data_IF_892954392704
#
_entry.id   IF_892954392704
#
_cell.length_a   1.000
_cell.length_b   1.000
_cell.length_c   1.000
_cell.angle_alpha   90.00
_cell.angle_beta   90.00
_cell.angle_gamma   90.00
#
_symmetry.space_group_name_H-M   'P 1'
#
loop_
_entity.id
_entity.type
_entity.pdbx_description
1 polymer ?
#
# COMPACT_ATOMS: atom_id res chain seq x y z
N UNK A 1 12.85 0.85 -32.69
CA UNK A 1 12.86 0.56 -31.35
C UNK A 1 14.65 1.12 -31.07
N UNK A 2 15.23 1.75 -30.34
CA UNK A 2 16.12 2.80 -29.84
C UNK A 2 16.97 1.50 -29.31
N UNK A 3 18.46 1.37 -29.46
CA UNK A 3 19.37 0.33 -29.26
C UNK A 3 19.38 0.64 -27.55
N UNK A 4 18.95 1.74 -26.86
CA UNK A 4 19.13 2.31 -25.30
C UNK A 4 17.71 0.80 -25.01
N UNK A 5 17.02 1.28 -25.51
CA UNK A 5 15.68 0.34 -24.64
C UNK A 5 15.64 -0.50 -25.06
N UNK A 6 16.53 -2.00 -26.14
CA UNK A 6 16.61 -2.70 -26.50
C UNK A 6 17.41 -3.16 -25.06
N UNK A 7 18.36 -3.46 -25.24
CA UNK A 7 19.71 -3.39 -23.76
C UNK A 7 18.87 -2.94 -22.21
N UNK A 8 18.23 -1.85 -22.32
CA UNK A 8 17.40 -2.53 -20.74
C UNK A 8 16.58 -3.28 -21.06
N UNK A 9 15.69 -4.07 -21.96
CA UNK A 9 15.23 -4.78 -21.87
C UNK A 9 15.41 -6.34 -21.66
N UNK A 10 16.81 -6.10 -21.84
CA UNK A 10 17.55 -7.61 -21.73
C UNK A 10 17.84 -7.52 -19.88
N UNK A 11 17.94 -6.45 -19.26
CA UNK A 11 18.46 -6.41 -18.07
C UNK A 11 16.99 -6.43 -17.15
N UNK A 12 16.14 -6.70 -17.45
CA UNK A 12 14.74 -6.46 -16.94
C UNK A 12 14.77 -7.98 -15.50
N UNK A 13 14.56 -8.21 -14.45
CA UNK A 13 14.01 -9.05 -13.38
C UNK A 13 12.55 -9.50 -13.90
N UNK A 14 12.81 -10.87 -13.39
CA UNK A 14 11.13 -11.63 -13.18
C UNK A 14 10.73 -11.70 -12.44
N UNK A 15 11.14 -10.62 -11.36
CA UNK A 15 10.53 -10.40 -9.72
C UNK A 15 9.53 -9.01 -9.63
N UNK A 16 8.62 -8.84 -8.67
CA UNK A 16 7.61 -7.85 -8.89
C UNK A 16 8.20 -6.75 -8.60
N UNK A 17 7.27 -5.38 -8.99
CA UNK A 17 7.64 -4.53 -8.69
C UNK A 17 7.13 -3.16 -9.77
N UNK A 18 7.81 -1.63 -9.49
CA UNK A 18 6.93 -0.89 -10.86
C UNK A 18 8.20 -0.14 -11.62
N UNK A 19 7.46 -0.26 -13.00
CA UNK A 19 8.13 0.59 -14.30
C UNK A 19 7.68 1.62 -13.54
N UNK A 20 8.54 2.50 -14.81
CA UNK A 20 8.10 4.08 -15.51
C UNK A 20 8.64 4.70 -16.81
N UNK A 21 7.53 5.06 -17.39
CA UNK A 21 7.79 5.04 -18.26
C UNK A 21 8.20 6.70 -18.54
N UNK A 22 8.80 7.25 -19.38
CA UNK A 22 9.72 8.75 -19.27
C UNK A 22 9.38 8.82 -21.02
N UNK A 23 9.32 10.50 -21.03
CA UNK A 23 9.24 10.84 -22.57
C UNK A 23 10.48 11.95 -23.20
N UNK A 24 10.98 12.21 -24.28
CA UNK A 24 12.05 12.97 -24.37
C UNK A 24 12.83 14.12 -24.10
N UNK A 25 11.87 14.76 -22.74
CA UNK A 25 12.30 15.64 -22.06
C UNK A 25 12.87 14.96 -20.40
N UNK A 26 12.22 13.73 -20.64
CA UNK A 26 12.43 12.96 -19.01
C UNK A 26 11.49 12.82 -18.58
N UNK A 27 10.35 13.41 -18.77
CA UNK A 27 9.12 13.68 -17.88
C UNK A 27 8.80 12.13 -17.87
N UNK A 28 8.19 11.97 -16.91
CA UNK A 28 7.18 10.42 -16.14
C UNK A 28 5.86 10.87 -16.70
N UNK A 29 5.53 9.82 -17.86
CA UNK A 29 4.38 9.79 -18.75
C UNK A 29 3.30 9.02 -18.63
N UNK A 30 4.30 7.48 -17.28
CA UNK A 30 3.31 6.46 -17.01
C UNK A 30 4.02 5.83 -16.02
N UNK A 31 3.07 5.59 -15.21
CA UNK A 31 3.79 4.26 -14.03
C UNK A 31 2.74 2.88 -14.00
N UNK A 32 3.66 2.11 -13.53
CA UNK A 32 2.62 0.73 -13.66
C UNK A 32 3.11 -0.12 -12.48
N UNK A 33 3.03 -0.85 -11.87
CA UNK A 33 3.00 -2.40 -11.54
C UNK A 33 2.90 -3.74 -12.38
N UNK A 34 3.94 -4.75 -11.98
CA UNK A 34 4.23 -5.69 -12.84
C UNK A 34 4.29 -7.05 -11.26
N UNK A 35 3.74 -8.04 -11.72
CA UNK A 35 3.91 -9.15 -10.74
C UNK A 35 5.64 -9.70 -11.43
N UNK A 36 5.64 -9.56 -12.85
CA UNK A 36 6.97 -10.22 -13.56
C UNK A 36 7.43 -8.89 -14.43
N UNK A 37 8.43 -8.16 -14.11
CA UNK A 37 8.95 -6.62 -14.39
C UNK A 37 9.13 -7.21 -15.93
N UNK A 38 9.57 -8.14 -16.39
CA UNK A 38 10.49 -8.90 -17.62
C UNK A 38 9.38 -8.81 -18.87
N UNK A 39 7.84 -9.67 -18.12
CA UNK A 39 7.03 -9.68 -19.21
C UNK A 39 6.23 -8.41 -19.74
N UNK A 40 6.01 -8.04 -18.12
CA UNK A 40 5.13 -6.47 -18.05
C UNK A 40 5.79 -5.43 -19.24
N UNK A 41 6.46 -5.12 -18.93
CA UNK A 41 7.28 -4.45 -19.80
C UNK A 41 7.73 -4.84 -21.05
N UNK A 42 8.26 -5.59 -21.51
CA UNK A 42 8.42 -6.13 -22.64
C UNK A 42 7.13 -6.03 -23.75
N UNK A 43 5.67 -6.31 -22.92
CA UNK A 43 4.72 -6.09 -23.60
C UNK A 43 4.20 -4.77 -24.29
N UNK A 44 4.77 -3.87 -23.65
CA UNK A 44 4.87 -2.84 -24.73
C UNK A 44 5.36 -2.74 -25.95
N UNK A 45 6.32 -3.04 -26.25
CA UNK A 45 7.53 -3.19 -27.13
C UNK A 45 7.32 -4.49 -28.73
N UNK A 46 6.18 -4.99 -28.10
CA UNK A 46 5.93 -6.39 -28.62
C UNK A 46 4.55 -6.52 -29.17
N UNK A 47 3.89 -6.70 -30.41
CA UNK A 47 2.71 -6.94 -30.62
C UNK A 47 1.84 -5.89 -31.21
N UNK A 48 0.54 -6.22 -31.49
CA UNK A 48 -0.62 -5.07 -31.37
C UNK A 48 -1.13 -4.37 -30.13
N UNK A 49 -1.34 -2.87 -30.33
CA UNK A 49 -1.84 -2.23 -28.26
C UNK A 49 -3.22 -2.07 -29.22
N UNK A 50 -4.22 -1.79 -27.95
CA UNK A 50 -5.21 -0.42 -28.21
C UNK A 50 -4.54 0.75 -28.35
N UNK A 51 -5.23 1.84 -29.28
CA UNK A 51 -5.06 2.90 -29.82
C UNK A 51 -4.51 3.38 -28.60
N UNK A 52 -4.79 3.54 -27.44
CA UNK A 52 -4.81 3.91 -26.16
C UNK A 52 -3.09 3.85 -25.63
N UNK A 53 -2.69 2.64 -25.61
CA UNK A 53 -1.32 2.17 -25.51
C UNK A 53 -0.64 2.67 -26.64
N UNK A 54 -0.97 2.17 -28.13
CA UNK A 54 0.02 2.33 -28.95
C UNK A 54 0.42 4.50 -28.87
N UNK A 55 -0.56 5.40 -28.67
CA UNK A 55 -0.50 6.75 -27.95
C UNK A 55 0.99 6.84 -27.04
N UNK A 56 0.58 6.17 -26.06
CA UNK A 56 1.35 5.74 -24.98
C UNK A 56 3.06 5.41 -25.14
N UNK A 57 2.88 4.56 -26.17
CA UNK A 57 4.23 3.61 -26.80
C UNK A 57 5.19 4.79 -27.48
N UNK A 58 4.37 5.42 -28.54
CA UNK A 58 5.02 6.04 -29.26
C UNK A 58 5.60 7.67 -28.30
N UNK A 59 5.19 7.63 -27.14
CA UNK A 59 5.83 8.96 -26.46
C UNK A 59 6.96 8.60 -25.60
N UNK A 60 7.25 7.04 -25.37
CA UNK A 60 8.37 6.32 -24.66
C UNK A 60 9.86 6.55 -24.88
N UNK A 61 10.39 7.52 -24.53
CA UNK A 61 11.48 7.36 -24.99
C UNK A 61 13.06 6.35 -24.08
N UNK A 62 12.34 6.54 -22.74
CA UNK A 62 13.20 5.62 -21.56
C UNK A 62 12.67 5.12 -20.51
N UNK A 63 12.85 4.18 -20.25
CA UNK A 63 11.70 3.82 -18.83
C UNK A 63 12.75 3.38 -17.95
N UNK A 64 12.51 2.81 -16.78
CA UNK A 64 13.36 3.04 -15.43
C UNK A 64 12.20 1.60 -14.69
N UNK A 65 12.56 0.79 -13.47
CA UNK A 65 12.10 -0.10 -13.01
C UNK A 65 12.52 -0.28 -11.46
N UNK A 66 11.75 -0.29 -10.46
CA UNK A 66 12.24 -0.66 -9.21
C UNK A 66 11.68 -1.85 -8.76
N UNK A 67 12.30 -2.63 -8.54
CA UNK A 67 11.96 -4.33 -7.64
C UNK A 67 11.49 -4.16 -6.53
N UNK A 68 10.83 -4.89 -5.90
CA UNK A 68 10.14 -4.85 -4.63
C UNK A 68 10.05 -6.15 -4.17
N UNK A 69 10.09 -6.83 -2.86
CA UNK A 69 10.15 -8.04 -2.73
C UNK A 69 8.55 -8.68 -2.59
N UNK A 70 7.85 -8.25 -3.04
CA UNK A 70 6.10 -8.45 -2.90
C UNK A 70 5.32 -7.62 -3.88
N UNK A 71 4.20 -8.29 -4.70
CA UNK A 71 3.03 -7.67 -4.95
C UNK A 71 2.37 -6.56 -4.35
N UNK A 72 2.68 -6.88 -2.99
CA UNK A 72 1.50 -5.67 -2.05
C UNK A 72 2.61 -4.43 -1.92
N UNK A 73 4.04 -4.52 -1.70
CA UNK A 73 4.59 -3.23 -1.96
C UNK A 73 4.99 -2.75 -3.50
N UNK A 74 5.24 -3.35 -4.65
CA UNK A 74 4.87 -2.73 -5.57
C UNK A 74 3.52 -1.91 -5.80
N UNK A 75 2.82 -2.38 -5.32
CA UNK A 75 1.02 -1.20 -5.69
C UNK A 75 0.92 -0.65 -4.74
N UNK A 76 2.13 -0.15 -3.25
CA UNK A 76 2.09 0.61 -2.58
C UNK A 76 3.00 1.84 -3.33
N UNK A 77 3.90 1.49 -3.79
CA UNK A 77 4.92 2.02 -4.78
C UNK A 77 4.43 3.01 -5.98
N UNK A 78 3.73 2.08 -6.40
CA UNK A 78 3.00 2.50 -7.56
C UNK A 78 2.28 3.70 -7.39
N UNK A 79 0.98 3.29 -6.54
CA UNK A 79 -0.04 4.37 -5.71
C UNK A 79 1.14 6.13 -5.37
N UNK A 80 1.87 5.37 -4.06
CA UNK A 80 2.91 6.54 -4.60
C UNK A 80 3.45 7.23 -5.52
N UNK A 81 3.94 6.80 -6.36
CA UNK A 81 4.56 7.17 -7.15
C UNK A 81 3.65 7.99 -8.13
N UNK A 82 2.53 7.52 -8.94
CA UNK A 82 1.44 7.92 -9.45
C UNK A 82 1.25 9.29 -8.74
N UNK A 83 0.63 9.26 -7.35
CA UNK A 83 0.23 10.73 -6.31
C UNK A 83 0.84 11.85 -6.54
N UNK A 84 2.35 11.19 -6.90
CA UNK A 84 3.56 12.37 -6.37
C UNK A 84 3.62 12.92 -8.13
N UNK A 85 3.65 12.15 -9.16
CA UNK A 85 3.76 12.53 -10.60
C UNK A 85 2.35 13.07 -11.15
N UNK A 86 1.63 12.30 -11.16
CA UNK A 86 0.05 12.35 -12.03
C UNK A 86 0.72 12.14 -13.23
N UNK A 87 1.39 10.87 -13.67
CA UNK A 87 1.53 10.38 -15.30
C UNK A 87 0.32 10.63 -16.13
N UNK A 88 0.42 11.62 -17.55
CA UNK A 88 -0.31 12.07 -18.25
C UNK A 88 -1.41 10.64 -18.82
N UNK A 89 -0.74 9.83 -18.63
CA UNK A 89 -1.22 8.49 -19.31
C UNK A 89 -2.03 7.55 -18.12
N UNK A 90 -1.32 8.11 -16.72
CA UNK A 90 -2.13 7.11 -15.74
C UNK A 90 -3.67 7.94 -15.84
N UNK A 91 -3.77 8.96 -15.71
CA UNK A 91 -4.94 10.15 -15.88
C UNK A 91 -5.81 9.38 -17.21
N UNK A 92 -4.93 9.56 -18.49
CA UNK A 92 -5.81 9.39 -19.59
C UNK A 92 -6.37 7.80 -19.94
N UNK A 93 -5.18 7.09 -18.89
CA UNK A 93 -5.55 5.63 -19.29
C UNK A 93 -6.11 4.73 -17.74
N UNK A 94 -6.64 5.26 -17.16
CA UNK A 94 -7.21 5.27 -15.78
C UNK A 94 -8.42 4.03 -15.60
N UNK A 95 -8.43 2.92 -15.78
CA UNK A 95 -9.27 2.17 -15.09
C UNK A 95 -9.78 2.12 -14.23
N UNK A 96 -11.41 2.04 -14.25
CA UNK A 96 -12.30 2.56 -12.96
C UNK A 96 -12.05 1.79 -11.99
N UNK A 97 -11.36 0.73 -11.75
CA UNK A 97 -10.73 -0.19 -11.09
C UNK A 97 -9.53 1.14 -9.98
N UNK A 98 -10.08 2.01 -9.10
CA UNK A 98 -9.59 2.56 -8.46
C UNK A 98 -9.62 1.35 -7.26
N UNK A 99 -8.43 2.00 -6.04
CA UNK A 99 -8.26 0.66 -4.82
C UNK A 99 -9.30 1.24 -3.57
N UNK A 100 -9.70 -0.41 -3.56
CA UNK A 100 -10.62 -0.44 -2.27
C UNK A 100 -10.42 0.05 -1.14
N UNK A 101 -11.09 0.90 -0.44
CA UNK A 101 -11.19 1.58 0.87
C UNK A 101 -12.12 1.15 1.71
N UNK A 102 -11.66 0.64 3.40
CA UNK A 102 -12.46 0.25 4.56
C UNK A 102 -13.32 1.81 4.43
N UNK A 103 -14.51 2.09 4.91
CA UNK A 103 -15.23 3.24 5.20
C UNK A 103 -15.80 3.15 6.27
N UNK A 104 -16.13 4.06 7.39
CA UNK A 104 -16.81 3.82 8.04
C UNK A 104 -17.67 4.95 8.13
N UNK A 105 -19.24 4.70 7.89
CA UNK A 105 -20.58 5.88 7.41
C UNK A 105 -20.39 6.60 8.98
N UNK A 106 -20.62 8.12 8.33
CA UNK A 106 -20.95 9.02 9.20
C UNK A 106 -22.33 9.01 9.52
N UNK A 107 -23.20 8.24 9.48
CA UNK A 107 -24.63 7.76 9.97
C UNK A 107 -24.93 6.99 11.15
N UNK A 108 -26.45 7.51 11.74
CA UNK A 108 -26.25 7.66 13.46
C UNK A 108 -26.66 5.96 13.49
N UNK A 109 -26.11 5.21 12.80
CA UNK A 109 -25.77 3.61 12.74
C UNK A 109 -24.89 3.31 11.82
N UNK A 110 -23.32 3.69 12.17
CA UNK A 110 -22.28 3.39 11.03
C UNK A 110 -22.21 1.93 10.97
N UNK A 111 -21.51 2.13 9.53
CA UNK A 111 -21.72 1.05 8.52
C UNK A 111 -20.11 0.76 8.12
N UNK A 112 -19.73 -0.46 8.05
CA UNK A 112 -18.26 -0.75 7.57
C UNK A 112 -18.91 -0.99 5.62
N UNK A 113 -18.29 -0.62 5.11
CA UNK A 113 -18.47 -0.52 3.98
C UNK A 113 -17.12 -0.85 3.13
N UNK A 114 -16.92 -1.33 2.25
CA UNK A 114 -15.74 -0.89 1.25
C UNK A 114 -16.00 -0.48 -0.02
N UNK A 115 -15.43 0.94 -0.02
CA UNK A 115 -15.41 1.65 -1.44
C UNK A 115 -14.15 2.28 -1.99
N UNK A 116 -14.18 2.23 -3.67
CA UNK A 116 -13.29 2.67 -4.06
C UNK A 116 -13.24 4.03 -4.09
N UNK A 117 -14.34 4.91 -3.47
CA UNK A 117 -14.57 6.46 -3.95
C UNK A 117 -14.50 6.68 -2.59
N UNK A 118 -13.38 7.89 -2.27
CA UNK A 118 -13.46 8.41 -1.16
C UNK A 118 -14.03 10.28 -1.72
N UNK A 119 -15.26 10.21 -0.57
CA UNK A 119 -15.27 11.33 -0.56
C UNK A 119 -15.86 12.52 1.22
N UNK A 120 -15.88 13.51 0.48
CA UNK A 120 -15.71 14.47 2.06
C UNK A 120 -17.12 14.65 2.20
N UNK A 121 -17.89 12.91 2.84
CA UNK A 121 -18.94 12.93 3.19
C UNK A 121 -19.07 12.86 5.26
N UNK A 122 -17.71 13.55 5.74
CA UNK A 122 -17.57 13.14 7.09
C UNK A 122 -17.31 11.68 7.29
N UNK A 123 -17.31 10.59 6.66
CA UNK A 123 -16.95 9.22 6.97
C UNK A 123 -15.52 9.50 6.99
N UNK A 124 -15.35 8.06 7.48
CA UNK A 124 -13.97 7.44 8.24
C UNK A 124 -13.31 6.74 6.79
N UNK A 125 -12.14 6.93 6.66
CA UNK A 125 -11.83 6.29 5.37
C UNK A 125 -10.32 5.26 5.67
N UNK A 126 -10.24 3.96 5.48
CA UNK A 126 -8.58 3.30 6.04
C UNK A 126 -8.52 2.49 4.46
N UNK A 127 -7.20 2.44 4.39
CA UNK A 127 -6.58 1.76 3.16
C UNK A 127 -5.77 2.76 2.75
N UNK A 128 -5.23 2.84 1.05
CA UNK A 128 -5.77 1.76 0.40
C UNK A 128 -5.55 0.07 0.67
N UNK A 129 -6.39 -0.33 0.20
CA UNK A 129 -6.09 -2.36 0.30
C UNK A 129 -5.60 -2.31 -1.01
N UNK A 130 -4.77 -3.57 -0.75
CA UNK A 130 -3.87 -4.37 -2.37
C UNK A 130 -4.98 -4.46 -3.48
N UNK A 131 -5.71 -5.40 -2.70
CA UNK A 131 -6.84 -5.94 -3.51
C UNK A 131 -8.58 -6.27 -2.35
N UNK A 132 -9.71 -5.98 -3.21
CA UNK A 132 -11.04 -5.99 -2.44
C UNK A 132 -11.28 -7.37 -1.90
N UNK A 133 -10.02 -8.07 -2.21
CA UNK A 133 -10.06 -9.74 -1.16
C UNK A 133 -9.40 -9.39 0.20
N UNK A 134 -8.02 -8.67 0.30
CA UNK A 134 -7.51 -8.11 1.66
C UNK A 134 -8.86 -7.48 2.29
N UNK A 135 -9.05 -6.05 1.49
CA UNK A 135 -10.42 -5.30 2.12
C UNK A 135 -11.65 -6.25 2.55
N UNK A 136 -12.36 -7.09 2.09
CA UNK A 136 -13.22 -8.35 2.61
C UNK A 136 -12.60 -8.74 3.88
N UNK A 137 -11.22 -9.39 3.75
CA UNK A 137 -10.74 -10.26 5.13
C UNK A 137 -10.61 -9.57 6.26
N UNK A 138 -9.83 -8.39 5.93
CA UNK A 138 -10.36 -6.67 6.98
C UNK A 138 -11.79 -6.67 7.79
N UNK A 139 -12.74 -6.71 6.73
CA UNK A 139 -13.96 -6.18 6.74
C UNK A 139 -14.19 -7.38 7.63
N UNK A 140 -14.34 -8.93 7.48
CA UNK A 140 -14.56 -10.11 7.94
C UNK A 140 -14.42 -9.48 9.58
N UNK A 141 -13.15 -9.65 9.72
CA UNK A 141 -12.70 -9.65 10.97
C UNK A 141 -13.55 -8.31 11.56
N UNK A 142 -13.56 -7.63 11.44
CA UNK A 142 -14.16 -6.49 12.18
C UNK A 142 -15.64 -6.18 12.23
N UNK A 143 -16.22 -7.16 10.97
CA UNK A 143 -17.61 -7.20 11.53
C UNK A 143 -17.85 -8.40 12.72
N UNK A 144 -17.05 -9.39 12.65
CA UNK A 144 -17.22 -10.33 14.12
C UNK A 144 -16.99 -9.53 15.65
N UNK A 145 -15.82 -8.57 15.71
CA UNK A 145 -15.37 -8.01 16.76
C UNK A 145 -16.44 -7.06 17.18
N UNK A 146 -17.29 -5.90 16.21
CA UNK A 146 -17.65 -5.29 16.13
C UNK A 146 -19.41 -5.34 15.83
N UNK A 147 -20.10 -5.13 16.45
CA UNK A 147 -21.43 -5.61 16.05
C UNK A 147 -22.12 -4.21 15.12
N UNK A 148 -21.56 -4.10 14.18
CA UNK A 148 -21.68 -2.58 12.97
C UNK A 148 -23.32 -3.37 12.60
N UNK A 149 -24.20 -1.79 11.92
CA UNK A 149 -25.52 -2.86 11.40
C UNK A 149 -24.94 -2.88 9.62
N UNK A 150 -25.55 -4.11 9.89
CA UNK A 150 -25.36 -4.90 8.38
C UNK A 150 -26.20 -5.00 7.48
N UNK A 151 -27.70 -4.45 8.19
CA UNK A 151 -28.79 -4.30 7.35
C UNK A 151 -29.54 -2.95 7.00
N UNK A 152 -30.37 -2.93 5.69
CA UNK A 152 -30.86 -2.20 5.45
C UNK A 152 -32.83 -1.89 5.93
N UNK A 153 -33.21 -3.20 6.77
CA UNK A 153 -34.06 -3.44 7.33
C UNK A 153 -34.35 -1.89 7.76
N UNK A 154 -35.94 -1.83 7.80
CA UNK A 154 -36.90 -0.96 8.67
C UNK A 154 -36.24 -1.11 10.32
N UNK A 155 -36.50 0.57 10.77
CA UNK A 155 -36.47 0.50 12.53
C UNK A 155 -36.97 -0.62 12.90
N UNK A 156 -38.21 -0.58 13.00
CA UNK A 156 -38.86 -1.94 13.27
C UNK A 156 -38.78 -3.19 13.38
N UNK A 157 -37.83 -3.90 12.50
CA UNK A 157 -37.18 -5.44 12.04
C UNK A 157 -35.89 -5.42 12.29
N UNK A 158 -35.84 -6.77 13.17
CA UNK A 158 -34.35 -7.33 13.05
C UNK A 158 -34.30 -8.13 12.31
N UNK A 159 -32.57 -8.12 12.19
CA UNK A 159 -32.15 -9.07 10.95
C UNK A 159 -31.56 -10.17 11.32
N UNK A 160 -31.27 -10.78 11.07
CA UNK A 160 -30.82 -12.40 11.18
C UNK A 160 -29.51 -12.32 11.92
N UNK A 161 -28.64 -11.19 11.76
CA UNK A 161 -27.70 -10.84 12.24
C UNK A 161 -27.59 -10.50 13.94
N UNK A 162 -28.63 -9.89 14.06
CA UNK A 162 -29.16 -9.87 15.39
C UNK A 162 -29.37 -10.96 16.05
N UNK A 163 -30.00 -11.77 15.74
CA UNK A 163 -30.47 -13.27 16.25
C UNK A 163 -29.20 -14.00 16.11
N UNK A 164 -28.19 -14.12 15.85
CA UNK A 164 -26.69 -14.52 16.03
C UNK A 164 -25.69 -13.51 16.65
N UNK A 165 -26.23 -12.62 17.34
CA UNK A 165 -25.40 -11.09 17.99
C UNK A 165 -24.32 -10.46 17.06
N UNK A 166 -24.04 -10.67 16.08
CA UNK A 166 -23.66 -9.64 15.16
C UNK A 166 -23.53 -8.83 14.74
N UNK A 167 -25.24 -8.18 14.92
CA UNK A 167 -25.38 -6.80 15.18
C UNK A 167 -26.61 -6.33 16.07
N UNK A 168 -25.91 -4.96 16.73
CA UNK A 168 -26.34 -4.28 18.01
C UNK A 168 -27.47 -2.96 17.34
N UNK A 169 -27.44 -2.75 16.13
CA UNK A 169 -27.75 -0.93 15.66
C UNK A 169 -28.96 -1.56 15.54
N UNK A 170 -30.60 -2.01 15.94
CA UNK A 170 -31.74 -1.68 15.93
C UNK A 170 -32.00 -0.64 16.86
N UNK A 171 -33.37 0.36 16.43
CA UNK A 171 -33.66 1.15 17.82
C UNK A 171 -34.18 0.20 18.20
N UNK A 172 -34.58 -0.69 18.91
CA UNK A 172 -35.11 -1.99 19.80
C UNK A 172 -33.91 -2.44 20.67
N UNK A 173 -32.73 -2.44 20.53
CA UNK A 173 -31.76 -2.67 21.01
C UNK A 173 -31.24 -1.48 22.34
N UNK A 174 -31.77 -0.53 22.66
CA UNK A 174 -31.81 0.51 23.48
C UNK A 174 -30.98 1.26 23.43
N UNK A 175 -29.17 1.31 22.71
CA UNK A 175 -28.52 1.95 22.63
C UNK A 175 -28.01 3.37 22.40
N UNK A 176 -27.46 3.84 23.20
CA UNK A 176 -27.53 5.88 22.72
C UNK A 176 -26.52 5.99 21.49
N UNK A 177 -26.49 6.73 20.66
CA UNK A 177 -25.75 7.41 20.18
C UNK A 177 -24.39 7.50 20.24
N UNK A 178 -24.28 8.07 21.50
CA UNK A 178 -22.43 7.62 21.95
C UNK A 178 -22.35 6.24 22.13
N UNK A 179 -22.74 5.62 22.42
CA UNK A 179 -22.37 3.78 21.89
C UNK A 179 -22.41 3.14 20.48
N UNK A 180 -22.72 3.88 19.62
CA UNK A 180 -22.23 3.57 18.35
C UNK A 180 -21.16 4.60 18.20
N UNK A 181 -20.86 5.87 18.34
CA UNK A 181 -19.64 6.89 18.34
C UNK A 181 -18.17 5.95 18.84
N UNK A 182 -17.99 5.27 19.93
CA UNK A 182 -17.30 4.83 21.14
C UNK A 182 -17.08 3.63 19.85
N UNK A 183 -17.84 3.11 19.11
CA UNK A 183 -17.27 1.87 18.34
C UNK A 183 -16.72 2.10 17.13
N UNK A 184 -17.44 3.12 16.72
CA UNK A 184 -16.68 3.64 15.82
C UNK A 184 -15.22 4.31 15.74
N UNK A 185 -14.89 4.69 16.83
CA UNK A 185 -13.52 5.19 17.28
C UNK A 185 -12.76 3.78 17.55
N UNK A 186 -13.16 3.05 18.23
CA UNK A 186 -12.73 1.81 18.69
C UNK A 186 -12.15 0.92 17.46
N UNK A 187 -12.35 0.73 16.31
CA UNK A 187 -12.85 0.63 14.70
C UNK A 187 -11.37 1.36 14.40
N UNK A 188 -11.34 2.70 14.19
CA UNK A 188 -10.79 4.16 14.19
C UNK A 188 -9.47 3.38 14.56
N UNK A 189 -9.54 3.59 16.19
CA UNK A 189 -8.14 2.91 16.68
C UNK A 189 -7.11 1.48 16.11
N UNK A 190 -8.34 0.28 16.42
CA UNK A 190 -8.00 -0.80 15.56
C UNK A 190 -7.12 -0.41 14.34
N UNK A 191 -7.73 -0.09 13.01
CA UNK A 191 -7.14 0.35 11.74
C UNK A 191 -5.77 1.04 11.83
N UNK A 192 -6.19 1.89 12.75
CA UNK A 192 -4.63 2.80 12.83
C UNK A 192 -3.45 2.06 13.59
N UNK A 193 -3.62 0.84 13.90
CA UNK A 193 -2.48 0.25 14.65
C UNK A 193 -2.70 0.17 16.21
N UNK A 194 -3.64 0.76 17.05
CA UNK A 194 -3.68 0.95 18.15
C UNK A 194 -4.84 -0.08 18.66
N UNK A 195 -4.09 -1.42 18.53
CA UNK A 195 -5.28 -2.95 19.00
C UNK A 195 -5.01 -3.26 20.40
N UNK A 196 -3.92 -2.99 20.74
CA UNK A 196 -3.41 -4.15 22.18
C UNK A 196 -4.66 -4.00 23.31
N UNK A 197 -5.45 -3.10 23.38
CA UNK A 197 -6.82 -3.02 24.25
C UNK A 197 -7.58 -4.12 23.93
N UNK A 198 -7.36 -4.53 22.49
CA UNK A 198 -8.68 -4.89 21.66
C UNK A 198 -8.03 -6.69 22.17
N UNK A 199 -6.90 -7.06 21.84
CA UNK A 199 -6.25 -7.77 21.64
C UNK A 199 -6.31 -8.56 23.22
N UNK A 200 -6.45 -8.22 24.10
CA UNK A 200 -6.04 -7.69 25.93
C UNK A 200 -7.49 -8.31 26.10
N UNK A 201 -8.60 -7.34 25.84
CA UNK A 201 -9.84 -8.09 25.43
C UNK A 201 -10.07 -9.53 25.11
N UNK A 202 -9.87 -9.72 23.80
CA UNK A 202 -9.95 -11.20 23.61
C UNK A 202 -9.09 -11.73 23.99
N UNK A 203 -8.30 -11.95 24.35
CA UNK A 203 -7.07 -12.93 25.48
C UNK A 203 -8.68 -13.30 26.68
N UNK A 204 -8.43 -12.07 27.74
CA UNK A 204 -9.45 -12.42 28.70
C UNK A 204 -10.75 -12.83 28.28
N UNK A 205 -11.38 -13.05 27.08
CA UNK A 205 -12.69 -13.12 26.82
C UNK A 205 -12.01 -15.18 26.26
N UNK A 206 -11.50 -15.24 25.76
CA UNK A 206 -10.86 -16.26 25.60
C UNK A 206 -10.30 -17.41 26.74
N UNK A 207 -9.43 -16.91 27.52
CA UNK A 207 -9.58 -17.07 29.01
C UNK A 207 -10.81 -17.56 29.72
N UNK A 208 -11.78 -16.42 29.88
CA UNK A 208 -13.45 -17.15 30.60
C UNK A 208 -13.67 -18.09 29.92
N UNK A 209 -13.84 -18.24 28.18
CA UNK A 209 -14.53 -19.36 27.50
C UNK A 209 -14.47 -20.69 27.58
N UNK A 210 -12.48 -20.56 28.44
CA UNK A 210 -12.13 -21.87 28.49
C UNK A 210 -12.08 -22.50 29.77
N UNK A 211 -12.47 -21.36 30.99
CA UNK A 211 -12.77 -21.70 31.79
C UNK A 211 -14.36 -21.96 32.38
N UNK A 212 -15.35 -21.69 31.19
CA UNK A 212 -16.37 -22.11 31.24
C UNK A 212 -16.84 -23.59 30.75
N UNK A 213 -15.72 -23.83 30.28
CA UNK A 213 -15.31 -25.17 29.30
C UNK A 213 -16.35 -25.45 27.70
N UNK A 214 -16.21 -23.70 27.45
CA UNK A 214 -16.78 -23.38 25.75
C UNK A 214 -15.82 -23.36 25.36
N UNK A 215 -14.81 -24.54 24.75
CA UNK A 215 -13.99 -24.69 23.89
C UNK A 215 -13.66 -24.19 22.41
N UNK A 216 -14.84 -24.38 22.11
CA UNK A 216 -15.18 -24.35 20.82
C UNK A 216 -14.78 -22.51 20.54
N UNK A 217 -16.16 -21.73 21.67
CA UNK A 217 -15.76 -20.20 21.44
C UNK A 217 -14.70 -19.61 21.89
N UNK A 218 -13.79 -20.44 23.10
CA UNK A 218 -12.10 -20.41 22.74
C UNK A 218 -11.33 -20.29 21.81
N UNK A 219 -11.68 -21.31 20.87
CA UNK A 219 -10.95 -21.38 19.64
C UNK A 219 -10.88 -20.42 18.41
N UNK A 220 -12.29 -19.78 18.73
CA UNK A 220 -12.62 -18.90 17.57
C UNK A 220 -12.37 -17.17 18.12
N UNK A 221 -11.63 -17.20 19.40
CA UNK A 221 -11.20 -16.06 20.15
C UNK A 221 -9.46 -16.00 19.69
N UNK A 222 -9.39 -17.41 20.10
CA UNK A 222 -7.62 -17.51 19.41
C UNK A 222 -7.52 -17.48 17.82
N UNK A 223 -8.53 -17.89 16.68
CA UNK A 223 -7.97 -17.55 15.65
C UNK A 223 -8.28 -16.36 15.35
N UNK A 224 -9.21 -15.30 16.15
CA UNK A 224 -9.08 -13.78 16.19
C UNK A 224 -8.06 -13.20 16.28
N UNK A 225 -7.50 -13.51 17.43
CA UNK A 225 -6.02 -13.04 18.00
C UNK A 225 -5.10 -13.49 16.88
N UNK A 226 -5.21 -14.31 15.80
CA UNK A 226 -3.89 -14.56 15.07
C UNK A 226 -4.05 -14.17 13.97
N UNK A 227 -5.66 -14.19 13.58
CA UNK A 227 -5.90 -13.37 11.65
C UNK A 227 -5.25 -11.80 12.83
N UNK A 228 -5.61 -11.52 13.40
CA UNK A 228 -5.58 -10.12 14.26
C UNK A 228 -3.64 -9.77 13.75
N UNK A 229 -3.21 -10.76 14.59
CA UNK A 229 -1.07 -10.35 14.81
C UNK A 229 -0.86 -10.67 12.53
N UNK A 230 -1.44 -11.69 12.31
CA UNK A 230 -1.06 -11.46 10.59
C UNK A 230 -1.38 -10.27 9.85
N UNK A 231 -2.48 -9.39 10.38
CA UNK A 231 -3.05 -8.40 9.78
C UNK A 231 -1.32 -6.96 10.24
N UNK A 232 -1.15 -7.44 11.42
CA UNK A 232 -0.34 -6.23 12.34
C UNK A 232 0.83 -6.09 11.71
N UNK A 233 1.65 -7.47 11.01
CA UNK A 233 2.73 -8.05 10.44
C UNK A 233 2.82 -7.00 9.10
N UNK A 234 1.64 -7.12 8.67
CA UNK A 234 1.70 -6.53 7.00
C UNK A 234 1.04 -5.06 7.25
N UNK A 235 0.65 -4.66 8.44
CA UNK A 235 0.87 -3.04 8.49
C UNK A 235 1.87 -2.45 8.83
N UNK A 236 2.83 -3.05 9.87
CA UNK A 236 3.81 -2.34 10.49
C UNK A 236 4.93 -2.60 9.58
N UNK A 237 4.91 -3.40 8.93
CA UNK A 237 6.30 -3.58 7.48
C UNK A 237 5.38 -2.94 6.46
N UNK A 238 4.34 -1.69 6.77
CA UNK A 238 3.99 -0.68 5.86
C UNK A 238 3.96 0.53 6.33
N UNK A 239 4.09 0.71 7.63
CA UNK A 239 4.19 1.84 8.78
C UNK A 239 5.57 2.19 9.53
N UNK A 240 6.47 1.11 9.68
CA UNK A 240 7.89 1.10 10.30
C UNK A 240 8.62 2.14 9.04
N UNK A 241 8.56 2.13 8.00
CA UNK A 241 9.76 2.25 7.03
C UNK A 241 9.47 4.03 6.89
N UNK A 242 8.32 4.77 7.55
CA UNK A 242 8.28 6.34 7.78
C UNK A 242 9.23 7.33 7.76
N UNK A 243 10.91 6.70 7.92
CA UNK A 243 12.26 7.26 8.20
C UNK A 243 12.39 8.15 6.94
N UNK A 244 12.76 9.48 6.92
CA UNK A 244 13.58 9.74 5.37
C UNK A 244 15.42 9.33 5.62
N UNK A 245 15.50 8.81 4.68
CA UNK A 245 16.68 7.98 4.49
C UNK A 245 16.99 7.93 3.37
N UNK A 246 18.61 7.99 2.55
CA UNK A 246 18.88 8.19 1.34
C UNK A 246 19.75 6.87 1.49
N UNK A 247 19.41 5.80 0.63
CA UNK A 247 20.00 4.23 0.56
C UNK A 247 21.27 4.68 -0.40
N UNK A 248 22.17 4.21 -0.28
CA UNK A 248 23.31 4.44 -1.35
C UNK A 248 23.32 2.77 -1.55
N UNK A 249 23.63 2.34 -3.10
CA UNK A 249 23.97 0.95 -3.37
C UNK A 249 25.23 1.18 -4.57
N UNK A 250 26.07 0.86 -4.73
CA UNK A 250 27.42 0.84 -5.78
C UNK A 250 28.03 -0.61 -6.24
N UNK A 251 28.32 -0.62 -7.21
CA UNK A 251 28.57 -1.70 -8.51
C UNK A 251 30.09 -1.76 -8.69
N UNK A 252 31.31 -2.67 -9.12
CA UNK A 252 32.31 -1.92 -9.75
C UNK A 252 32.22 -3.15 -10.91
N UNK A 253 32.92 -2.59 -11.82
CA UNK A 253 32.76 -3.77 -12.94
C UNK A 253 33.95 -2.93 -13.92
N UNK A 254 35.26 -3.49 -14.15
CA UNK A 254 36.17 -3.05 -15.48
C UNK A 254 35.99 -1.79 -15.55
N UNK A 255 36.93 -1.02 -13.77
CA UNK A 255 37.36 0.25 -13.70
C UNK A 255 36.31 1.24 -13.80
N UNK A 256 34.55 0.93 -13.54
CA UNK A 256 33.61 1.76 -13.54
C UNK A 256 32.87 1.69 -12.45
N UNK A 257 32.43 2.68 -11.68
CA UNK A 257 31.08 2.46 -10.32
C UNK A 257 30.34 3.15 -11.10
N UNK A 258 29.65 2.57 -10.55
CA UNK A 258 27.89 2.82 -11.18
C UNK A 258 27.24 2.57 -9.83
N UNK A 259 26.82 3.99 -9.24
CA UNK A 259 26.71 4.32 -7.99
C UNK A 259 24.68 4.76 -8.17
N UNK A 260 24.24 3.75 -7.69
CA UNK A 260 22.47 3.88 -7.08
C UNK A 260 21.80 4.75 -5.66
N UNK A 261 21.27 5.94 -5.80
CA UNK A 261 20.92 6.56 -4.96
C UNK A 261 19.33 6.54 -4.85
N UNK A 262 18.85 5.74 -3.80
CA UNK A 262 17.37 5.97 -3.76
C UNK A 262 16.99 6.89 -2.58
N UNK A 263 16.34 8.18 -2.47
CA UNK A 263 15.80 8.70 -2.11
C UNK A 263 14.42 8.89 -1.05
N UNK A 264 14.27 8.06 0.39
CA UNK A 264 12.95 7.66 0.54
C UNK A 264 12.60 8.82 1.95
N UNK A 265 11.43 9.36 1.67
CA UNK A 265 11.02 10.72 2.57
C UNK A 265 9.55 9.51 2.99
N UNK A 266 9.72 9.72 4.32
CA UNK A 266 8.25 9.13 4.72
C UNK A 266 7.92 7.81 4.46
N UNK A 267 8.79 6.92 4.33
CA UNK A 267 9.03 5.60 3.66
C UNK A 267 8.52 5.31 2.23
N UNK A 268 8.63 6.57 1.78
CA UNK A 268 8.30 6.66 0.24
C UNK A 268 9.69 6.88 -0.37
N UNK A 269 9.64 5.73 -1.68
CA UNK A 269 10.55 6.19 -2.93
C UNK A 269 9.74 7.67 -3.50
N UNK A 270 10.56 8.84 -3.23
CA UNK A 270 10.49 10.09 -4.31
C UNK A 270 11.18 10.24 -5.11
N UNK A 271 12.82 9.51 -5.39
CA UNK A 271 13.41 9.58 -6.34
C UNK A 271 14.56 8.41 -6.55
N UNK A 272 15.07 8.67 -7.65
CA UNK A 272 16.02 7.54 -8.08
C UNK A 272 16.76 8.47 -9.03
N UNK A 273 18.12 8.15 -8.07
CA UNK A 273 19.88 8.53 -9.26
C UNK A 273 20.87 7.45 -9.41
N UNK A 274 21.16 7.90 -10.53
CA UNK A 274 21.64 6.96 -10.98
C UNK A 274 23.21 7.62 -11.66
N UNK A 275 24.57 7.44 -10.95
CA UNK A 275 25.86 8.41 -11.08
C UNK A 275 27.00 6.80 -11.75
N UNK A 276 27.18 6.92 -13.05
CA UNK A 276 28.67 5.96 -13.32
C UNK A 276 29.71 6.95 -14.11
N UNK A 277 30.73 6.47 -13.15
CA UNK A 277 32.02 7.48 -13.11
C UNK A 277 33.02 6.18 -13.75
N UNK A 278 33.92 6.61 -13.78
CA UNK A 278 35.33 5.72 -13.88
C UNK A 278 36.06 6.01 -12.38
N UNK A 279 36.48 4.59 -11.65
CA UNK A 279 37.31 4.41 -10.71
C UNK A 279 38.67 4.80 -10.71
N UNK A 280 39.50 4.79 -9.58
CA UNK A 280 41.09 4.86 -9.44
C UNK A 280 41.28 4.05 -8.87
N UNK A 281 40.58 4.27 -7.27
CA UNK A 281 41.59 3.83 -6.21
C UNK A 281 40.77 2.89 -5.77
N UNK A 282 40.72 2.64 -4.48
CA UNK A 282 40.18 1.34 -3.47
C UNK A 282 38.94 1.97 -3.82
N UNK A 283 37.30 0.93 -4.27
CA UNK A 283 35.92 1.29 -4.63
C UNK A 283 35.29 1.46 -3.35
N UNK A 284 36.01 1.59 -1.67
CA UNK A 284 35.23 1.63 -1.01
C UNK A 284 35.71 3.60 -0.55
N UNK A 285 37.20 4.18 -0.94
CA UNK A 285 37.00 5.49 -0.87
C UNK A 285 36.97 6.11 -1.89
N UNK A 286 36.65 5.71 -2.75
CA UNK A 286 36.02 6.50 -4.46
C UNK A 286 34.50 6.69 -4.07
N UNK A 287 33.64 5.63 -3.45
CA UNK A 287 32.53 5.54 -2.95
C UNK A 287 31.98 6.81 -1.76
N UNK A 288 32.98 7.01 -0.85
CA UNK A 288 32.74 7.46 0.58
C UNK A 288 33.48 9.28 -0.33
N UNK A 289 33.66 9.34 -0.95
CA UNK A 289 34.30 10.33 -2.22
C UNK A 289 33.11 11.06 -2.66
N UNK A 290 32.53 10.27 -3.55
CA UNK A 290 30.93 10.29 -4.17
C UNK A 290 30.02 10.63 -3.25
N UNK A 291 30.10 10.27 -1.66
CA UNK A 291 28.66 10.67 -1.12
C UNK A 291 28.99 12.02 -0.70
N UNK A 292 30.62 12.40 -0.77
CA UNK A 292 30.77 13.32 0.11
C UNK A 292 30.05 14.64 -1.09
N UNK A 293 30.66 14.59 -2.18
CA UNK A 293 30.66 15.40 -3.27
C UNK A 293 29.31 15.68 -3.42
N UNK A 294 28.48 14.41 -3.43
CA UNK A 294 26.87 14.29 -3.89
C UNK A 294 25.93 15.19 -2.66
N UNK A 295 26.65 15.40 -1.77
CA UNK A 295 25.75 16.15 -0.51
C UNK A 295 26.18 17.71 -0.62
N UNK A 296 27.66 18.35 -1.29
CA UNK A 296 27.74 19.28 -1.74
C UNK A 296 27.46 20.11 -2.79
N UNK A 297 26.96 19.30 -3.74
CA UNK A 297 26.47 19.83 -5.05
C UNK A 297 25.17 19.99 -4.89
N UNK A 298 23.99 19.20 -4.00
CA UNK A 298 22.95 18.73 -3.80
C UNK A 298 22.70 18.78 -2.74
N UNK A 299 23.00 20.42 -1.50
CA UNK A 299 22.66 20.59 -0.11
C UNK A 299 21.29 20.68 0.03
N UNK A 300 20.67 20.84 -0.77
CA UNK A 300 18.93 20.66 -0.52
C UNK A 300 18.45 19.05 -0.37
N UNK A 301 19.03 18.08 -0.42
CA UNK A 301 18.40 16.71 -0.47
C UNK A 301 19.10 16.04 1.09
N UNK A 302 19.69 16.70 1.78
CA UNK A 302 20.10 16.36 2.82
C UNK A 302 18.67 16.15 4.04
N UNK A 303 18.90 14.84 4.76
CA UNK A 303 17.74 14.21 5.26
C UNK A 303 17.78 15.17 6.59
N UNK A 304 17.02 16.25 6.68
CA UNK A 304 17.51 17.10 7.99
C UNK A 304 16.53 16.28 8.95
N UNK A 305 17.04 16.29 10.08
CA UNK A 305 16.83 15.58 11.21
C UNK A 305 15.60 16.24 11.49
N UNK A 306 14.51 16.22 11.47
CA UNK A 306 13.40 16.76 12.56
C UNK A 306 13.98 16.79 13.87
#
# INVERSE_FOLDING_TARGET
MNNLIKSKLELLPTSPGCYIHKDKNGTIIYVGKAKNLRNRVRSYFRGSHDTKTEALVSEIVDFEFIVTESNIEALLLEINLIKENKPKYNIMLKDDKSYPFIKITNERYPRLIITRQVKKDGGLYFGPYPDVGAANEIKRLLDRIFPFRKCTNPPSKVCFYYHIGQCMAHTICKKDEAYFKSMAQEVSDFLKGQDDKIIDDLKGKMAKAAQSMEFERAAEYRDLIQAIGTLRTKQRVMAKDLQNRDVFGYYVDKGWMCVQVFFVRQGKLIERDVNLFPYYNDPDEDFLTYVGQFYQENPTWFPMRC
#
